data_IF_970839071486
#
_entry.id   IF_970839071486
#
_cell.length_a   1.000
_cell.length_b   1.000
_cell.length_c   1.000
_cell.angle_alpha   90.00
_cell.angle_beta   90.00
_cell.angle_gamma   90.00
#
_symmetry.space_group_name_H-M   'P 1'
#
loop_
_entity.id
_entity.type
_entity.pdbx_description
1 polymer ?
#
# COMPACT_ATOMS: atom_id res chain seq x y z
N UNK A 1 -2.76 20.76 -11.27
CA UNK A 1 -1.88 19.35 -11.30
C UNK A 1 -2.60 19.24 -9.87
N UNK A 2 -2.17 17.68 -9.68
CA UNK A 2 -2.57 16.90 -8.52
C UNK A 2 -1.49 16.63 -7.61
N UNK A 3 -2.02 16.59 -6.61
CA UNK A 3 -1.23 15.61 -5.22
C UNK A 3 -1.51 14.13 -5.53
N UNK A 4 -0.63 13.60 -5.57
CA UNK A 4 -0.88 12.09 -5.07
C UNK A 4 -0.72 11.39 -3.49
N UNK A 5 -2.37 11.25 -2.77
CA UNK A 5 -2.02 10.92 -1.85
C UNK A 5 -2.26 9.07 -1.32
N UNK A 6 -1.54 8.85 -0.28
CA UNK A 6 -1.45 7.33 0.02
C UNK A 6 -2.43 7.21 1.30
N UNK A 7 -3.09 7.05 1.82
CA UNK A 7 -3.97 6.59 2.75
C UNK A 7 -3.53 5.63 3.52
N UNK A 8 -3.56 5.39 4.79
CA UNK A 8 -2.83 4.25 5.65
C UNK A 8 -3.83 4.17 6.65
N UNK A 9 -5.20 3.40 6.44
CA UNK A 9 -6.08 3.14 7.42
C UNK A 9 -6.46 1.84 8.33
N UNK A 10 -6.32 2.81 9.62
CA UNK A 10 -5.66 1.79 10.71
C UNK A 10 -7.51 1.15 11.52
N UNK A 11 -7.14 0.21 10.65
CA UNK A 11 -8.51 -0.68 11.50
C UNK A 11 -8.08 -1.41 12.78
N UNK A 12 -6.73 -1.46 12.74
CA UNK A 12 -6.32 -2.45 14.08
C UNK A 12 -4.88 -1.78 14.13
N UNK A 13 -3.93 -2.59 15.27
CA UNK A 13 -2.44 -2.35 14.82
C UNK A 13 -2.09 -1.35 15.62
N UNK A 14 -0.74 -1.12 16.59
CA UNK A 14 -0.43 0.26 16.80
C UNK A 14 0.02 1.65 16.05
N UNK A 15 -0.64 2.69 16.91
CA UNK A 15 -0.77 3.63 16.10
C UNK A 15 0.40 4.60 15.94
N UNK A 16 1.00 3.98 17.05
CA UNK A 16 2.75 4.89 17.02
C UNK A 16 3.25 4.26 15.50
N UNK A 17 3.46 2.69 15.72
CA UNK A 17 3.78 2.40 14.21
C UNK A 17 3.23 2.71 13.13
N UNK A 18 2.01 3.34 13.16
CA UNK A 18 1.77 3.64 11.75
C UNK A 18 1.96 4.82 11.53
N UNK A 19 2.54 6.16 12.08
CA UNK A 19 2.52 7.12 12.18
C UNK A 19 3.98 7.27 11.85
N UNK A 20 4.97 6.08 12.80
CA UNK A 20 6.07 6.22 11.77
C UNK A 20 6.27 5.49 10.70
N UNK A 21 5.37 5.10 9.79
CA UNK A 21 5.19 4.51 8.72
C UNK A 21 5.24 5.29 7.81
N UNK A 22 3.62 6.24 8.33
CA UNK A 22 3.62 7.74 7.38
C UNK A 22 4.91 8.30 7.10
N UNK A 23 5.52 8.92 8.10
CA UNK A 23 6.68 9.70 8.16
C UNK A 23 7.66 8.65 7.10
N UNK A 24 7.84 7.73 7.32
CA UNK A 24 8.54 7.29 5.73
C UNK A 24 8.01 7.29 4.78
N UNK A 25 6.38 6.83 4.67
CA UNK A 25 5.86 6.72 3.29
C UNK A 25 6.62 8.60 2.35
N UNK A 26 6.31 9.31 3.49
CA UNK A 26 6.80 11.18 3.51
C UNK A 26 7.67 10.95 2.34
N UNK A 27 8.83 10.18 2.98
CA UNK A 27 10.30 10.21 2.25
C UNK A 27 10.71 9.37 1.80
N UNK A 28 9.13 8.49 0.74
CA UNK A 28 9.40 7.48 -0.27
C UNK A 28 8.72 8.42 -1.73
N UNK A 29 7.52 8.67 -1.33
CA UNK A 29 6.60 9.18 -2.30
C UNK A 29 7.10 10.04 -3.26
N UNK A 30 7.98 11.22 -2.96
CA UNK A 30 8.44 12.50 -3.27
C UNK A 30 9.32 12.25 -4.96
N UNK A 31 10.28 11.34 -4.52
CA UNK A 31 10.44 10.43 -5.69
C UNK A 31 9.79 10.06 -7.09
N UNK A 32 8.67 9.58 -6.25
CA UNK A 32 7.51 8.89 -7.24
C UNK A 32 7.22 9.70 -8.24
N UNK A 33 6.87 11.34 -7.59
CA UNK A 33 6.20 12.23 -8.19
C UNK A 33 7.05 12.91 -8.84
N UNK A 34 8.76 13.23 -8.68
CA UNK A 34 9.59 13.65 -9.34
C UNK A 34 9.59 13.34 -10.29
N UNK A 35 9.32 11.78 -10.81
CA UNK A 35 9.18 11.09 -12.25
C UNK A 35 7.85 10.73 -13.45
N UNK A 36 6.83 11.74 -12.61
CA UNK A 36 5.46 11.71 -13.52
C UNK A 36 5.36 13.46 -13.55
N UNK A 37 5.30 13.83 -14.29
CA UNK A 37 5.49 15.75 -14.73
C UNK A 37 3.75 15.66 -13.99
N UNK A 38 2.93 15.08 -14.66
CA UNK A 38 0.81 15.17 -14.25
C UNK A 38 1.23 15.25 -12.42
N UNK A 39 1.60 15.17 -11.75
CA UNK A 39 1.80 15.62 -10.04
C UNK A 39 2.47 16.69 -9.58
N UNK A 40 1.98 17.69 -8.75
CA UNK A 40 2.91 18.23 -8.01
C UNK A 40 3.40 18.40 -7.02
N UNK A 41 2.56 16.95 -6.52
CA UNK A 41 2.94 16.60 -4.66
C UNK A 41 2.74 15.29 -5.08
N UNK A 42 3.10 14.45 -3.69
CA UNK A 42 3.03 13.45 -2.39
C UNK A 42 2.68 13.86 -1.14
N UNK A 43 1.81 13.02 -0.83
CA UNK A 43 1.30 12.94 0.98
C UNK A 43 1.37 11.37 1.30
N UNK A 44 1.09 10.95 2.25
CA UNK A 44 0.98 9.79 2.83
C UNK A 44 0.17 10.53 4.03
N UNK A 45 -0.97 9.76 4.18
CA UNK A 45 -1.57 10.21 5.89
C UNK A 45 -2.54 9.24 6.35
N UNK A 46 -2.61 9.20 7.57
CA UNK A 46 -2.87 7.95 8.65
C UNK A 46 -4.28 8.10 8.66
N UNK A 47 -5.32 7.58 8.64
CA UNK A 47 -6.49 7.59 8.97
C UNK A 47 -7.02 6.42 9.44
N UNK A 48 -7.85 6.91 10.90
CA UNK A 48 -8.50 6.33 11.68
C UNK A 48 -9.80 5.65 11.48
N UNK A 49 -10.01 4.07 12.01
CA UNK A 49 -10.77 3.37 11.53
C UNK A 49 -12.27 4.05 11.06
N UNK A 50 -12.87 5.24 11.94
CA UNK A 50 -13.94 5.81 12.13
C UNK A 50 -13.86 6.90 11.04
N UNK A 51 -13.05 7.20 10.65
CA UNK A 51 -12.93 8.43 9.63
C UNK A 51 -12.78 7.78 8.06
N UNK A 52 -13.70 8.80 7.36
CA UNK A 52 -13.80 8.18 5.94
C UNK A 52 -13.01 9.44 5.08
N UNK A 53 -12.11 9.29 4.54
CA UNK A 53 -11.17 10.17 4.00
C UNK A 53 -12.35 10.78 2.40
N UNK A 54 -12.05 11.84 2.21
CA UNK A 54 -12.33 12.27 0.26
C UNK A 54 -11.66 12.13 -0.14
N UNK A 55 -11.26 11.25 -1.38
CA UNK A 55 -10.47 10.54 -2.36
C UNK A 55 -10.26 11.36 -3.56
N UNK A 56 -9.02 11.70 -3.78
CA UNK A 56 -9.29 11.96 -5.07
C UNK A 56 -9.23 10.42 -6.48
N UNK A 57 -9.46 10.67 -7.29
CA UNK A 57 -9.39 9.31 -8.42
C UNK A 57 -7.88 8.16 -8.57
N UNK A 58 -7.12 9.21 -8.26
CA UNK A 58 -5.42 8.71 -8.20
C UNK A 58 -5.12 8.36 -6.84
N UNK A 59 -5.53 9.04 -6.04
CA UNK A 59 -5.31 8.55 -4.67
C UNK A 59 -5.45 6.91 -3.99
N UNK A 60 -4.51 5.90 -2.99
CA UNK A 60 -4.73 4.81 -2.87
C UNK A 60 -5.13 4.71 -1.14
N UNK A 61 -5.89 3.89 -0.54
CA UNK A 61 -6.18 3.38 0.51
C UNK A 61 -5.81 2.20 1.03
N UNK A 62 -4.96 1.90 1.53
CA UNK A 62 -3.96 0.34 2.30
C UNK A 62 -5.02 0.15 3.88
N UNK A 63 -5.49 -0.46 3.95
CA UNK A 63 -5.92 -0.64 5.01
C UNK A 63 -4.92 -1.60 6.11
N UNK A 64 -4.30 -1.55 7.08
CA UNK A 64 -4.13 -1.78 8.15
C UNK A 64 -4.80 -2.84 9.03
N UNK A 65 -5.05 -4.35 8.94
CA UNK A 65 -5.90 -5.13 9.37
C UNK A 65 -4.72 -6.05 10.50
N UNK A 66 -4.90 -6.62 11.55
CA UNK A 66 -4.44 -7.23 12.38
C UNK A 66 -3.67 -8.77 11.64
N UNK A 67 -4.81 -9.38 10.91
CA UNK A 67 -4.47 -10.58 10.62
C UNK A 67 -5.34 -10.77 9.63
N UNK A 68 -4.87 -11.89 8.37
CA UNK A 68 -5.75 -12.22 7.37
C UNK A 68 -7.44 -12.99 8.26
N UNK A 69 -7.80 -13.21 9.36
CA UNK A 69 -8.95 -13.45 10.09
C UNK A 69 -9.58 -12.35 10.06
N UNK A 70 -8.74 -11.40 10.08
CA UNK A 70 -9.67 -9.68 10.41
C UNK A 70 -9.26 -8.97 8.72
N UNK A 71 -9.33 -9.95 7.61
CA UNK A 71 -9.35 -9.24 6.03
C UNK A 71 -10.37 -8.13 5.65
N UNK A 72 -10.19 -7.54 5.37
CA UNK A 72 -11.99 -6.95 4.75
C UNK A 72 -11.89 -7.53 3.14
N UNK A 73 -10.90 -7.87 2.71
CA UNK A 73 -11.12 -8.95 1.07
C UNK A 73 -11.95 -9.77 1.35
N UNK A 74 -11.34 -10.91 2.19
CA UNK A 74 -12.41 -12.07 3.12
C UNK A 74 -13.95 -11.57 3.03
N UNK A 75 -13.92 -10.52 4.24
CA UNK A 75 -15.21 -10.11 4.70
C UNK A 75 -15.85 -9.19 3.62
N UNK A 76 -15.64 -9.22 2.81
CA UNK A 76 -16.41 -8.68 1.07
C UNK A 76 -16.56 -10.09 0.28
N UNK A 77 -15.86 -11.19 0.45
CA UNK A 77 -16.09 -11.79 -0.41
C UNK A 77 -14.90 -12.47 -1.22
N UNK A 78 -13.89 -11.49 -1.80
CA UNK A 78 -12.80 -11.59 -2.01
C UNK A 78 -11.78 -13.30 -1.66
N UNK A 79 -11.34 -13.87 -2.36
CA UNK A 79 -10.23 -14.91 -1.81
C UNK A 79 -8.72 -14.06 -1.12
N UNK A 80 -8.83 -15.10 0.00
CA UNK A 80 -7.17 -14.87 0.85
C UNK A 80 -6.95 -15.96 0.86
N UNK A 81 -7.07 -17.18 0.05
CA UNK A 81 -6.01 -18.44 0.65
C UNK A 81 -5.15 -18.29 0.27
N UNK A 82 -4.38 -17.33 -0.80
CA UNK A 82 -2.32 -17.50 -0.78
C UNK A 82 -2.06 -17.21 0.47
N UNK A 83 -2.45 -15.82 1.34
CA UNK A 83 -2.46 -15.18 2.24
C UNK A 83 -2.54 -16.35 3.43
N UNK A 84 -3.66 -17.38 3.33
CA UNK A 84 -3.86 -18.04 4.23
C UNK A 84 -2.07 -19.27 4.47
N UNK A 85 -2.32 -19.93 3.08
CA UNK A 85 -1.05 -20.30 2.73
C UNK A 85 0.51 -20.16 3.31
N UNK A 86 0.96 -18.86 2.91
CA UNK A 86 1.89 -17.91 3.06
C UNK A 86 2.12 -16.99 4.30
N UNK A 87 2.44 -17.89 5.04
CA UNK A 87 2.80 -16.53 6.38
C UNK A 87 3.60 -15.61 6.24
N UNK A 88 4.56 -15.41 5.53
CA UNK A 88 5.57 -14.10 5.02
C UNK A 88 4.61 -13.33 4.82
N UNK A 89 3.84 -13.52 3.45
CA UNK A 89 2.93 -11.96 3.01
C UNK A 89 2.18 -11.28 3.94
N UNK A 90 3.05 -10.35 4.02
CA UNK A 90 2.78 -9.34 4.77
C UNK A 90 1.72 -8.13 3.94
N UNK A 91 1.21 -8.32 2.74
CA UNK A 91 0.30 -7.85 2.01
C UNK A 91 -0.41 -8.41 1.44
N UNK A 92 -2.14 -8.07 0.83
CA UNK A 92 -2.41 -8.54 -0.35
C UNK A 92 -3.52 -7.43 -1.06
N UNK A 93 -3.36 -7.45 -2.14
CA UNK A 93 -4.21 -6.92 -3.04
C UNK A 93 -5.34 -7.49 -3.82
N UNK A 94 -6.45 -7.10 -3.70
CA UNK A 94 -7.66 -7.62 -4.98
C UNK A 94 -7.93 -6.11 -6.02
N UNK A 95 -7.59 -6.68 -7.15
CA UNK A 95 -7.98 -5.95 -8.25
C UNK A 95 -9.35 -6.09 -8.50
N UNK A 96 -10.24 -7.00 -8.19
CA UNK A 96 -11.74 -6.72 -8.34
C UNK A 96 -12.47 -5.46 -7.81
N UNK A 97 -12.10 -6.20 -6.43
CA UNK A 97 -12.68 -5.28 -5.45
C UNK A 97 -12.08 -4.02 -5.02
N UNK A 98 -10.91 -4.02 -5.25
CA UNK A 98 -9.74 -2.62 -5.26
C UNK A 98 -9.55 -2.21 -3.77
N UNK A 99 -9.44 -3.50 -3.15
CA UNK A 99 -8.94 -3.29 -2.14
C UNK A 99 -7.52 -4.25 -1.53
N UNK A 100 -6.58 -3.00 -0.79
CA UNK A 100 -5.48 -3.48 -0.65
C UNK A 100 -4.99 -3.64 1.07
N UNK A 101 -4.25 -4.63 1.35
CA UNK A 101 -4.59 -4.45 3.16
C UNK A 101 -3.13 -5.31 3.42
N UNK A 102 -3.12 -4.96 4.75
CA UNK A 102 -1.44 -5.62 5.12
C UNK A 102 -1.66 -5.96 6.40
N UNK A 103 -1.13 -7.17 6.91
CA UNK A 103 -1.28 -8.04 7.98
C UNK A 103 -0.43 -7.46 9.02
N UNK A 104 -0.57 -6.58 10.53
CA UNK A 104 0.12 -5.88 11.37
C UNK A 104 0.71 -7.60 12.11
N UNK A 105 0.11 -8.51 12.11
CA UNK A 105 1.12 -9.07 13.13
C UNK A 105 1.93 -10.38 12.73
N UNK A 106 1.97 -10.26 11.36
CA UNK A 106 3.30 -10.61 10.67
C UNK A 106 4.03 -9.73 10.35
N UNK A 107 3.96 -8.22 10.93
CA UNK A 107 5.61 -7.44 10.88
C UNK A 107 6.11 -7.86 12.10
N UNK A 108 7.31 -7.42 12.07
CA UNK A 108 8.21 -7.71 12.99
C UNK A 108 7.93 -6.47 14.35
N UNK A 109 8.11 -7.21 15.05
CA UNK A 109 6.54 -6.33 16.31
C UNK A 109 7.21 -4.79 16.32
N UNK A 110 6.35 -4.01 16.03
CA UNK A 110 6.16 -2.59 15.69
C UNK A 110 7.65 -2.29 14.83
N UNK A 111 7.21 -2.53 13.71
CA UNK A 111 8.01 -1.81 12.58
C UNK A 111 8.10 -1.37 11.59
N UNK A 112 8.03 -0.17 11.54
CA UNK A 112 7.30 1.06 10.77
C UNK A 112 8.27 0.69 9.45
N UNK A 113 9.06 0.44 8.89
CA UNK A 113 9.81 0.01 8.07
C UNK A 113 9.07 -0.63 6.62
N UNK A 114 8.85 -2.33 7.38
CA UNK A 114 8.18 -3.10 6.79
C UNK A 114 6.45 -2.62 6.60
N UNK A 115 5.91 -1.89 7.51
CA UNK A 115 4.77 -1.48 7.39
C UNK A 115 4.43 -0.93 6.18
N UNK A 116 5.42 0.36 6.18
CA UNK A 116 5.68 1.05 4.87
C UNK A 116 6.09 0.81 3.37
N UNK A 117 6.65 -0.60 3.56
CA UNK A 117 7.22 -1.39 2.45
C UNK A 117 5.89 -1.76 2.08
N UNK A 118 5.53 -2.48 3.05
CA UNK A 118 4.09 -3.42 2.15
C UNK A 118 3.15 -2.84 2.13
N UNK A 119 3.02 -0.98 2.71
CA UNK A 119 1.84 -0.62 1.56
C UNK A 119 2.18 0.25 0.51
N UNK A 120 3.61 0.61 0.10
CA UNK A 120 4.12 0.98 -0.74
C UNK A 120 3.68 -0.24 -2.01
N UNK A 121 4.40 -1.35 -1.89
CA UNK A 121 4.06 -2.47 -2.39
C UNK A 121 2.17 -2.62 -2.82
N UNK A 122 1.40 -2.92 -1.90
CA UNK A 122 0.16 -3.35 -2.50
C UNK A 122 -0.34 -1.91 -2.95
N UNK A 123 0.15 -0.58 -2.78
CA UNK A 123 -0.12 0.38 -3.78
C UNK A 123 0.24 0.27 -5.01
N UNK A 124 1.59 -0.15 -5.33
CA UNK A 124 1.33 -0.44 -6.33
C UNK A 124 1.30 -1.26 -7.06
N UNK A 125 0.36 -2.12 -6.37
CA UNK A 125 -0.16 -3.43 -6.95
C UNK A 125 -1.42 -2.90 -7.56
N UNK A 126 -2.29 -2.16 -6.91
CA UNK A 126 -3.54 -1.27 -7.67
C UNK A 126 -3.15 -0.14 -8.49
N UNK A 127 -2.26 0.01 -8.55
CA UNK A 127 -1.60 1.47 -9.38
C UNK A 127 -1.76 0.89 -10.47
N UNK A 128 -0.71 -0.16 -10.63
CA UNK A 128 -0.34 -0.70 -11.87
C UNK A 128 -1.49 -2.11 -12.59
N UNK A 129 -2.19 -1.99 -11.85
CA UNK A 129 -3.42 -3.57 -11.99
C UNK A 129 -3.18 -4.30 -12.80
N UNK A 130 -1.68 -5.40 -12.36
CA UNK A 130 -0.83 -6.11 -13.27
C UNK A 130 -1.24 -7.13 -12.12
N UNK A 131 -1.28 -7.53 -11.00
CA UNK A 131 -0.85 -8.28 -9.46
C UNK A 131 0.22 -8.97 -9.42
N UNK A 132 0.17 -10.46 -9.58
CA UNK A 132 2.01 -11.12 -9.40
C UNK A 132 3.00 -10.93 -10.38
N UNK A 133 2.28 -10.29 -11.86
CA UNK A 133 2.73 -9.73 -13.07
C UNK A 133 3.64 -8.28 -12.81
N UNK A 134 3.26 -7.95 -11.63
CA UNK A 134 4.10 -6.50 -11.36
C UNK A 134 5.22 -6.74 -10.72
N UNK A 135 5.67 -8.22 -10.32
CA UNK A 135 7.24 -8.33 -9.88
C UNK A 135 8.04 -8.63 -10.90
N UNK A 136 7.81 -8.96 -12.23
CA UNK A 136 8.81 -9.20 -12.74
C UNK A 136 9.46 -8.50 -13.75
N UNK A 137 10.89 -8.63 -13.46
CA UNK A 137 12.14 -7.93 -13.23
C UNK A 137 12.20 -6.49 -12.16
N UNK A 138 11.51 -6.91 -11.41
CA UNK A 138 11.55 -6.03 -10.29
C UNK A 138 12.92 -6.16 -9.04
N UNK A 139 12.63 -5.16 -8.04
CA UNK A 139 13.84 -5.32 -7.51
C UNK A 139 12.85 -4.57 -6.36
N UNK A 140 13.71 -4.73 -4.61
CA UNK A 140 13.26 -4.03 -3.72
C UNK A 140 12.10 -4.50 -2.97
N UNK A 141 11.40 -3.44 -3.09
CA UNK A 141 9.92 -3.06 -2.46
C UNK A 141 9.13 -4.06 -3.32
N UNK A 142 9.15 -3.71 -4.58
CA UNK A 142 8.08 -4.44 -6.03
C UNK A 142 8.54 -6.07 -6.04
N UNK A 143 9.57 -6.53 -6.19
CA UNK A 143 9.86 -7.65 -6.04
C UNK A 143 8.79 -9.01 -5.22
N UNK A 144 9.39 -10.55 -5.91
CA UNK A 144 8.69 -11.48 -5.53
C UNK A 144 8.50 -11.88 -4.13
N UNK A 145 9.49 -11.85 -3.52
CA UNK A 145 10.34 -11.50 -2.36
C UNK A 145 10.72 -10.38 -1.38
N UNK A 146 9.44 -9.21 -1.48
CA UNK A 146 10.16 -7.94 -1.33
C UNK A 146 10.86 -7.66 0.25
N UNK A 147 11.71 -7.05 -0.14
CA UNK A 147 12.75 -6.07 1.02
C UNK A 147 12.01 -5.26 2.07
N UNK A 148 11.05 -5.73 3.07
CA UNK A 148 9.89 -4.22 3.18
C UNK A 148 10.63 -3.72 4.12
N UNK A 149 11.55 -4.32 4.66
CA UNK A 149 12.63 -3.23 5.66
C UNK A 149 13.97 -2.41 4.84
N UNK A 150 13.77 -2.56 3.93
CA UNK A 150 14.97 -1.45 3.13
C UNK A 150 14.40 -0.14 3.00
N UNK A 151 14.48 0.52 1.82
CA UNK A 151 14.71 1.77 1.09
C UNK A 151 14.18 1.25 -0.25
N UNK A 152 12.95 1.92 -0.85
CA UNK A 152 12.32 1.99 -2.28
C UNK A 152 13.60 2.64 -3.36
N UNK A 153 14.01 1.88 -3.95
CA UNK A 153 14.56 1.87 -5.23
C UNK A 153 14.57 2.56 -6.27
N UNK A 154 15.47 3.12 -7.27
CA UNK A 154 14.83 4.44 -8.41
C UNK A 154 14.36 3.49 -8.92
N UNK A 155 14.28 2.03 -9.39
CA UNK A 155 13.61 1.16 -10.09
C UNK A 155 11.90 1.64 -9.85
N UNK A 156 11.79 1.34 -8.32
CA UNK A 156 10.49 0.91 -8.07
C UNK A 156 9.72 2.17 -7.92
N UNK A 157 10.47 3.13 -7.69
CA UNK A 157 10.26 4.56 -8.05
C UNK A 157 9.46 5.15 -9.63
N UNK A 158 10.38 4.54 -10.80
CA UNK A 158 10.04 4.45 -12.01
C UNK A 158 8.79 3.68 -12.55
N UNK A 159 8.88 2.48 -11.36
CA UNK A 159 7.42 1.79 -11.97
C UNK A 159 6.13 2.12 -11.44
N UNK A 160 5.81 3.07 -10.29
CA UNK A 160 5.05 3.55 -9.34
C UNK A 160 4.69 4.75 -10.37
N UNK A 161 5.65 5.48 -10.73
CA UNK A 161 5.73 6.64 -11.23
C UNK A 161 4.79 6.79 -12.63
N UNK A 162 5.54 5.08 -13.69
CA UNK A 162 4.56 5.20 -14.70
C UNK A 162 3.04 4.89 -14.94
N UNK A 163 2.79 4.08 -13.62
CA UNK A 163 1.34 3.98 -13.12
C UNK A 163 0.58 4.59 -12.52
N UNK A 164 1.13 5.87 -11.88
CA UNK A 164 0.60 7.00 -10.93
C UNK A 164 -0.58 7.44 -11.53
N UNK A 165 -0.51 7.93 -12.95
CA UNK A 165 -1.51 8.79 -13.64
C UNK A 165 -3.35 7.64 -13.56
N UNK A 166 -3.25 6.72 -13.01
CA UNK A 166 -4.52 5.67 -13.44
C UNK A 166 -5.00 5.60 -12.45
N UNK A 167 -6.55 5.62 -12.93
CA UNK A 167 -7.63 6.37 -12.17
C UNK A 167 -7.90 4.93 -11.26
N UNK A 168 -8.04 4.90 -9.98
CA UNK A 168 -8.73 4.66 -9.08
C UNK A 168 -9.99 4.54 -8.19
N UNK A 169 -11.08 3.96 -8.64
CA UNK A 169 -12.27 4.18 -7.52
C UNK A 169 -11.97 3.14 -6.29
N UNK A 170 -11.02 3.96 -5.34
CA UNK A 170 -11.58 3.20 -3.49
C UNK A 170 -12.57 3.33 -3.05
N UNK A 171 -13.05 2.13 -2.33
CA UNK A 171 -14.08 2.54 -1.10
C UNK A 171 -13.53 2.95 -0.19
N UNK A 172 -13.71 4.57 0.43
CA UNK A 172 -12.65 4.96 1.92
C UNK A 172 -13.83 4.69 2.82
N UNK A 173 -15.44 3.89 2.95
CA UNK A 173 -15.74 3.73 4.00
C UNK A 173 -15.56 2.08 4.22
N UNK A 174 -14.84 1.27 4.11
CA UNK A 174 -14.49 0.07 4.69
C UNK A 174 -14.30 0.08 5.88
#
# INVERSE_FOLDING_TARGET
MSTFTLYLKRKSGSKEAAEKAITLLKTYLPKVVEKNPAFTGSDAVLVDENTTPTLAETDVIVYMVKSVGKSIIAAKGGDVSIAHSNGNLLGLTDLNLKICEVYFDRMYDGSPKELSGACYHEAAHIKSNMDNSMHKGQDGFLKDAPDYNGSPTDKNAEFLAKHLGKKVSMNAGY
#
